data_IF_317361173601
#
_entry.id   IF_317361173601
#
_cell.length_a   1.000
_cell.length_b   1.000
_cell.length_c   1.000
_cell.angle_alpha   90.00
_cell.angle_beta   90.00
_cell.angle_gamma   90.00
#
_symmetry.space_group_name_H-M   'P 1'
#
loop_
_entity.id
_entity.type
_entity.pdbx_description
1 polymer ?
#
# COMPACT_ATOMS: atom_id res chain seq x y z
N UNK A 1 -23.71 30.52 -23.37
CA UNK A 1 -24.96 29.96 -24.68
C UNK A 1 -24.21 29.21 -26.08
N UNK A 2 -23.36 28.49 -26.30
CA UNK A 2 -22.88 27.98 -27.35
C UNK A 2 -23.84 27.57 -28.35
N UNK A 3 -24.17 27.67 -29.70
CA UNK A 3 -25.32 27.70 -30.67
C UNK A 3 -24.11 26.14 -31.07
N UNK A 4 -24.98 25.07 -30.67
CA UNK A 4 -24.36 23.89 -31.57
C UNK A 4 -25.04 24.20 -32.74
N UNK A 5 -23.98 24.29 -33.59
CA UNK A 5 -24.10 24.37 -35.08
C UNK A 5 -24.66 23.12 -35.59
N UNK A 6 -25.77 22.31 -35.81
CA UNK A 6 -26.32 21.21 -36.48
C UNK A 6 -25.57 20.97 -38.34
N UNK A 7 -24.55 20.35 -37.70
CA UNK A 7 -23.52 19.92 -39.10
C UNK A 7 -24.59 19.45 -40.33
N UNK A 8 -25.08 19.94 -41.23
CA UNK A 8 -25.61 19.35 -42.45
C UNK A 8 -25.50 17.72 -42.92
N UNK A 9 -26.53 17.01 -42.87
CA UNK A 9 -26.59 15.52 -42.97
C UNK A 9 -25.85 15.11 -44.46
N UNK A 10 -25.86 16.30 -45.37
CA UNK A 10 -24.43 16.00 -46.55
C UNK A 10 -23.73 16.30 -46.43
N UNK A 11 -23.10 17.14 -45.47
CA UNK A 11 -21.82 16.81 -45.03
C UNK A 11 -21.14 15.74 -44.31
N UNK A 12 -21.80 14.90 -43.09
CA UNK A 12 -21.43 14.00 -42.38
C UNK A 12 -21.20 12.98 -43.26
N UNK A 13 -22.43 12.81 -44.42
CA UNK A 13 -22.41 11.66 -45.28
C UNK A 13 -20.99 11.68 -46.39
N UNK A 14 -20.94 13.04 -47.08
CA UNK A 14 -19.57 12.98 -47.68
C UNK A 14 -18.12 12.77 -47.09
N UNK A 15 -18.55 12.80 -45.53
CA UNK A 15 -17.07 12.93 -44.52
C UNK A 15 -16.82 11.73 -44.31
N UNK A 16 -18.17 10.86 -43.92
CA UNK A 16 -18.42 9.15 -44.20
C UNK A 16 -17.44 8.29 -45.50
N UNK A 17 -18.45 8.70 -46.57
CA UNK A 17 -17.34 8.11 -47.87
C UNK A 17 -16.07 8.27 -48.00
N UNK A 18 -15.64 9.47 -47.69
CA UNK A 18 -14.13 10.10 -47.98
C UNK A 18 -13.41 9.08 -46.84
N UNK A 19 -13.90 8.92 -46.01
CA UNK A 19 -13.29 7.57 -44.57
C UNK A 19 -13.36 6.43 -44.75
N UNK A 20 -14.95 5.70 -45.55
CA UNK A 20 -14.56 4.90 -46.60
C UNK A 20 -13.53 4.53 -47.44
N UNK A 21 -13.48 5.55 -48.49
CA UNK A 21 -12.89 5.79 -49.48
C UNK A 21 -11.07 5.50 -49.17
N UNK A 22 -11.07 6.26 -48.16
CA UNK A 22 -9.56 6.22 -47.31
C UNK A 22 -9.22 4.49 -47.07
N UNK A 23 -10.33 4.17 -46.06
CA UNK A 23 -9.68 2.89 -45.50
C UNK A 23 -9.87 1.88 -47.19
N UNK A 24 -10.41 1.92 -48.10
CA UNK A 24 -10.89 1.21 -49.07
C UNK A 24 -9.21 0.90 -49.65
N UNK A 25 -8.88 2.53 -49.67
CA UNK A 25 -7.25 2.57 -50.51
C UNK A 25 -6.64 1.92 -49.74
N UNK A 26 -6.28 2.02 -48.22
CA UNK A 26 -5.28 1.53 -47.02
C UNK A 26 -5.40 -0.27 -47.44
N UNK A 27 -6.35 -0.70 -47.45
CA UNK A 27 -6.51 -2.36 -48.07
C UNK A 27 -6.00 -2.72 -49.27
N UNK A 28 -6.48 -2.02 -49.99
CA UNK A 28 -6.28 -2.62 -51.46
C UNK A 28 -4.48 -2.00 -51.51
N UNK A 29 -3.66 -1.60 -50.81
CA UNK A 29 -2.14 -1.63 -50.82
C UNK A 29 -1.63 -3.00 -50.63
N UNK A 30 -1.89 -3.43 -50.05
CA UNK A 30 -1.28 -4.77 -50.25
C UNK A 30 -2.04 -6.07 -50.98
N UNK A 31 -1.27 -7.01 -52.01
CA UNK A 31 -1.58 -8.05 -52.56
C UNK A 31 -2.62 -8.81 -51.46
N UNK A 32 -2.51 -9.28 -50.21
CA UNK A 32 -3.80 -10.08 -49.36
C UNK A 32 -4.82 -9.77 -49.11
N UNK A 33 -4.57 -8.22 -48.91
CA UNK A 33 -6.14 -7.76 -48.54
C UNK A 33 -6.88 -6.95 -49.72
N UNK A 34 -6.26 -7.20 -51.13
CA UNK A 34 -7.07 -6.87 -52.17
C UNK A 34 -7.74 -8.23 -52.55
N UNK A 35 -7.11 -8.91 -52.07
CA UNK A 35 -7.85 -10.45 -52.57
C UNK A 35 -9.42 -10.58 -51.81
N UNK A 36 -9.01 -10.66 -49.86
CA UNK A 36 -10.03 -10.73 -49.24
C UNK A 36 -11.29 -9.07 -49.40
N UNK A 37 -10.88 -8.22 -50.11
CA UNK A 37 -12.13 -7.47 -50.37
C UNK A 37 -12.44 -7.91 -52.18
N UNK A 38 -12.29 -8.56 -52.54
CA UNK A 38 -12.76 -8.90 -53.82
C UNK A 38 -13.97 -9.32 -54.23
N UNK A 39 -14.34 -10.42 -52.69
CA UNK A 39 -15.71 -11.10 -52.61
C UNK A 39 -16.68 -10.20 -51.43
N UNK A 40 -18.11 -10.17 -52.23
CA UNK A 40 -18.83 -9.17 -51.21
C UNK A 40 -19.25 -10.01 -49.67
N UNK A 41 -19.11 -11.37 -49.67
CA UNK A 41 -19.26 -11.66 -47.76
C UNK A 41 -17.91 -11.22 -47.46
N UNK A 42 -16.34 -11.98 -47.72
CA UNK A 42 -15.08 -11.27 -46.96
C UNK A 42 -15.17 -9.40 -47.11
N UNK A 43 -15.62 -9.00 -48.36
CA UNK A 43 -15.69 -7.53 -47.73
C UNK A 43 -16.26 -6.72 -46.88
N UNK A 44 -17.89 -7.47 -46.43
CA UNK A 44 -18.55 -7.24 -45.44
C UNK A 44 -17.97 -7.55 -44.14
N UNK A 45 -17.63 -8.76 -44.17
CA UNK A 45 -16.24 -8.95 -42.59
C UNK A 45 -15.19 -8.59 -42.69
N UNK A 46 -14.20 -8.07 -43.83
CA UNK A 46 -13.33 -7.42 -43.33
C UNK A 46 -13.43 -5.98 -43.32
N UNK A 47 -14.48 -5.15 -43.53
CA UNK A 47 -14.98 -3.83 -43.17
C UNK A 47 -15.43 -4.38 -41.33
N UNK A 48 -16.79 -4.86 -41.42
CA UNK A 48 -16.72 -4.92 -39.90
C UNK A 48 -15.74 -4.97 -38.62
N UNK A 49 -14.69 -5.95 -39.15
CA UNK A 49 -13.59 -6.05 -38.25
C UNK A 49 -12.60 -4.94 -38.29
N UNK A 50 -12.66 -4.03 -39.45
CA UNK A 50 -11.57 -2.58 -39.70
C UNK A 50 -12.51 -1.50 -38.68
N UNK A 51 -13.81 -1.52 -38.94
CA UNK A 51 -14.77 -0.16 -37.86
C UNK A 51 -14.40 -1.14 -36.79
N UNK A 52 -14.73 -1.88 -36.46
CA UNK A 52 -14.55 -2.71 -34.61
C UNK A 52 -13.69 -2.42 -34.12
N UNK A 53 -12.65 -2.62 -35.02
CA UNK A 53 -10.77 -2.19 -34.18
C UNK A 53 -10.60 -0.37 -34.24
N UNK A 54 -11.21 0.32 -35.12
CA UNK A 54 -11.53 1.73 -35.12
C UNK A 54 -12.00 2.36 -34.03
N UNK A 55 -13.34 1.34 -33.94
CA UNK A 55 -14.14 2.20 -32.35
C UNK A 55 -13.59 1.55 -31.40
N UNK A 56 -12.96 0.25 -31.08
CA UNK A 56 -12.25 -0.32 -29.96
C UNK A 56 -11.02 0.53 -30.12
N UNK A 57 -10.21 1.10 -30.45
CA UNK A 57 -9.48 2.48 -30.53
C UNK A 57 -9.30 3.67 -29.79
N UNK A 58 -10.67 3.82 -30.39
CA UNK A 58 -11.19 5.67 -30.27
C UNK A 58 -11.91 5.21 -28.24
N UNK A 59 -11.73 4.06 -28.19
CA UNK A 59 -12.84 4.18 -26.80
C UNK A 59 -11.60 4.31 -26.23
N UNK A 60 -10.72 3.42 -26.32
CA UNK A 60 -9.19 3.26 -25.72
C UNK A 60 -8.83 4.58 -24.95
N UNK A 61 -8.78 4.90 -26.30
CA UNK A 61 -7.79 6.75 -26.50
C UNK A 61 -8.56 7.10 -25.55
N UNK A 62 -9.87 7.63 -25.57
CA UNK A 62 -10.81 8.47 -24.73
C UNK A 62 -10.47 7.96 -23.65
N UNK A 63 -11.29 7.03 -23.13
CA UNK A 63 -10.38 6.34 -21.61
C UNK A 63 -9.74 6.27 -20.99
N UNK A 64 -8.42 6.67 -22.05
CA UNK A 64 -6.79 6.61 -20.99
C UNK A 64 -7.12 8.11 -21.31
N UNK A 65 -7.11 8.68 -21.98
CA UNK A 65 -7.27 10.46 -22.18
C UNK A 65 -7.96 11.48 -20.87
N UNK A 66 -9.20 10.64 -20.65
CA UNK A 66 -9.86 11.05 -19.39
C UNK A 66 -8.89 10.72 -18.68
N UNK A 67 -8.77 9.13 -17.98
CA UNK A 67 -7.83 9.32 -16.96
C UNK A 67 -6.81 9.76 -16.61
N UNK A 68 -5.79 10.51 -17.72
CA UNK A 68 -4.99 11.19 -18.05
C UNK A 68 -5.70 12.54 -17.53
N UNK A 69 -6.39 13.37 -18.05
CA UNK A 69 -6.80 14.61 -17.43
C UNK A 69 -7.53 14.43 -16.18
N UNK A 70 -7.77 12.94 -15.29
CA UNK A 70 -8.56 13.21 -13.80
C UNK A 70 -9.79 13.28 -14.48
N UNK A 71 -10.37 13.42 -15.35
CA UNK A 71 -12.14 13.26 -15.55
C UNK A 71 -12.67 12.27 -15.34
N UNK A 72 -12.59 11.03 -15.18
CA UNK A 72 -12.54 9.84 -14.69
C UNK A 72 -11.90 8.76 -13.98
N UNK A 73 -12.18 8.03 -12.93
CA UNK A 73 -11.32 7.09 -12.41
C UNK A 73 -11.14 5.66 -13.77
N UNK A 74 -9.97 5.15 -13.27
CA UNK A 74 -9.91 4.08 -14.08
C UNK A 74 -11.02 3.01 -13.84
N UNK A 75 -11.37 2.26 -14.88
CA UNK A 75 -13.05 1.75 -14.77
C UNK A 75 -12.24 -0.10 -13.35
N UNK A 76 -11.18 -0.51 -14.11
CA UNK A 76 -10.38 -1.69 -13.23
C UNK A 76 -10.29 -1.47 -11.44
N UNK A 77 -10.15 0.09 -11.06
CA UNK A 77 -9.72 0.83 -9.87
C UNK A 77 -11.11 -0.02 -8.95
N UNK A 78 -12.46 -0.21 -9.14
CA UNK A 78 -13.59 -0.82 -8.59
C UNK A 78 -13.41 -1.69 -8.28
N UNK A 79 -12.63 -2.49 -9.43
CA UNK A 79 -13.10 -3.98 -9.53
C UNK A 79 -11.48 -4.73 -8.57
N UNK A 80 -10.68 -3.81 -8.68
CA UNK A 80 -9.48 -4.28 -7.76
C UNK A 80 -9.25 -3.17 -6.93
N UNK A 81 -9.85 -3.33 -6.10
CA UNK A 81 -9.82 -2.52 -4.49
C UNK A 81 -8.19 -3.62 -3.91
N UNK A 82 -7.27 -3.23 -4.48
CA UNK A 82 -5.75 -3.90 -3.41
C UNK A 82 -6.23 -3.49 -2.01
N UNK A 83 -6.98 -4.66 -1.37
CA UNK A 83 -7.48 -4.65 0.17
C UNK A 83 -5.74 -4.79 0.45
N UNK A 84 -5.77 -4.27 1.10
CA UNK A 84 -3.63 -4.31 2.14
C UNK A 84 -4.21 -5.77 2.53
N UNK A 85 -3.20 -6.55 2.20
CA UNK A 85 -3.05 -7.55 2.79
C UNK A 85 -2.78 -7.64 4.37
N UNK A 86 -3.78 -8.21 4.84
CA UNK A 86 -3.17 -8.37 6.77
C UNK A 86 -2.08 -9.00 7.14
N UNK A 87 -1.19 -7.89 8.09
CA UNK A 87 -0.06 -8.84 8.56
C UNK A 87 -0.66 -10.05 9.35
N UNK A 88 -0.09 -10.93 8.76
CA UNK A 88 0.11 -12.60 9.49
C UNK A 88 1.09 -12.68 10.78
N UNK A 89 2.21 -12.09 10.59
CA UNK A 89 3.74 -12.03 11.05
C UNK A 89 4.56 -10.96 11.01
N UNK A 90 5.12 -10.77 12.06
CA UNK A 90 5.83 -9.36 12.17
C UNK A 90 7.04 -9.79 13.35
N UNK A 91 8.14 -9.13 12.89
CA UNK A 91 8.96 -9.16 13.78
C UNK A 91 9.24 -7.85 14.56
N UNK A 92 9.65 -7.76 16.34
CA UNK A 92 9.19 -7.39 16.59
C UNK A 92 11.16 -7.08 17.63
N UNK A 93 11.60 -5.70 17.22
CA UNK A 93 13.08 -5.92 18.03
C UNK A 93 12.92 -4.86 19.32
N UNK A 94 12.45 -5.35 20.65
CA UNK A 94 12.18 -4.46 21.26
C UNK A 94 14.09 -4.23 22.43
N UNK A 95 14.20 -2.98 22.73
CA UNK A 95 14.71 -2.44 23.56
C UNK A 95 14.23 -1.73 25.10
N UNK A 96 14.93 -1.22 25.88
CA UNK A 96 14.74 -0.88 26.94
C UNK A 96 15.60 0.36 26.89
N UNK A 97 14.94 1.80 27.41
CA UNK A 97 14.88 3.26 27.89
C UNK A 97 14.72 3.91 29.19
N UNK A 98 15.91 3.12 29.97
CA UNK A 98 15.86 4.03 31.23
C UNK A 98 15.63 5.61 31.67
N UNK A 99 15.07 6.01 32.11
CA UNK A 99 15.10 7.60 31.98
C UNK A 99 15.95 8.11 33.76
N UNK A 100 17.14 8.57 33.47
CA UNK A 100 18.27 8.85 34.68
C UNK A 100 17.11 10.17 35.06
N UNK A 101 17.25 9.89 36.49
CA UNK A 101 16.47 11.14 37.51
C UNK A 101 17.10 11.78 37.59
N UNK A 102 15.76 13.60 37.68
CA UNK A 102 15.89 14.67 37.65
C UNK A 102 15.62 15.12 36.23
N UNK A 103 15.79 14.41 35.16
CA UNK A 103 15.33 15.03 33.74
C UNK A 103 13.88 14.80 33.50
N UNK A 104 13.13 15.84 33.53
CA UNK A 104 11.56 16.06 32.79
C UNK A 104 11.54 14.86 31.39
N UNK A 105 11.93 14.80 30.68
CA UNK A 105 12.45 14.09 29.56
C UNK A 105 12.99 12.48 29.74
N UNK A 106 12.98 11.69 29.18
CA UNK A 106 13.73 10.60 28.62
C UNK A 106 14.70 11.45 27.74
N UNK A 107 16.49 10.58 28.13
CA UNK A 107 17.03 11.84 27.73
C UNK A 107 17.48 11.36 26.18
N UNK A 108 17.19 12.41 25.13
CA UNK A 108 17.03 11.98 24.40
C UNK A 108 16.19 11.13 23.51
N UNK A 109 15.43 12.18 22.24
CA UNK A 109 14.54 10.80 21.25
C UNK A 109 15.04 9.82 20.71
N UNK A 110 14.64 8.66 21.47
CA UNK A 110 15.39 7.51 20.61
C UNK A 110 14.86 7.53 18.59
N UNK A 111 15.73 7.63 18.27
CA UNK A 111 15.82 7.64 16.75
C UNK A 111 15.20 6.03 16.46
N UNK A 112 14.96 5.98 15.54
CA UNK A 112 14.81 4.52 14.55
C UNK A 112 16.31 4.24 14.08
N UNK A 113 17.69 5.19 13.85
CA UNK A 113 18.45 4.85 13.93
C UNK A 113 19.68 3.85 14.62
N UNK A 114 19.07 4.36 16.16
CA UNK A 114 19.20 3.99 17.75
C UNK A 114 18.96 2.85 17.56
N UNK A 115 17.29 2.19 17.17
CA UNK A 115 17.13 1.28 17.10
C UNK A 115 17.71 0.06 16.13
N UNK A 116 17.97 0.49 15.31
CA UNK A 116 18.68 -0.42 13.81
C UNK A 116 20.12 -0.60 14.37
N UNK A 117 20.55 0.19 15.10
CA UNK A 117 22.23 0.36 15.58
C UNK A 117 22.57 0.01 16.82
N UNK A 118 21.72 -0.65 17.60
CA UNK A 118 21.74 -0.63 19.47
C UNK A 118 23.14 -1.08 19.63
N UNK A 119 23.62 -2.35 18.71
CA UNK A 119 24.99 -2.22 19.27
C UNK A 119 26.21 -1.55 19.16
N UNK A 120 25.82 -0.06 18.58
CA UNK A 120 26.76 0.72 17.94
C UNK A 120 26.21 2.03 18.56
N UNK A 121 25.28 1.60 19.52
CA UNK A 121 24.78 3.28 19.94
C UNK A 121 25.59 3.38 21.15
N UNK A 122 26.61 4.56 20.77
CA UNK A 122 27.83 5.07 21.47
C UNK A 122 27.36 5.67 22.66
N UNK A 123 25.64 5.73 23.53
CA UNK A 123 25.42 6.46 24.19
C UNK A 123 24.82 5.15 25.18
N UNK A 124 24.83 4.74 26.40
CA UNK A 124 24.45 4.16 27.32
C UNK A 124 22.92 4.27 27.51
N UNK A 125 21.71 5.12 26.66
CA UNK A 125 20.59 5.21 26.25
C UNK A 125 19.80 4.22 26.07
N UNK A 126 20.15 2.69 25.50
CA UNK A 126 19.52 1.60 24.95
C UNK A 126 20.20 0.82 26.31
N UNK A 127 19.35 -0.31 27.23
CA UNK A 127 19.60 -0.95 28.14
C UNK A 127 20.42 -1.97 27.95
N UNK A 128 19.97 -2.62 26.46
CA UNK A 128 20.39 -3.52 25.32
C UNK A 128 21.40 -3.64 24.40
N UNK A 129 22.38 -4.18 24.56
CA UNK A 129 23.75 -3.94 23.38
C UNK A 129 22.61 -5.27 22.80
N UNK A 130 21.95 -6.13 22.72
CA UNK A 130 21.32 -6.53 21.87
C UNK A 130 19.70 -6.89 22.21
N UNK A 131 19.05 -6.11 21.45
CA UNK A 131 17.43 -5.98 21.43
C UNK A 131 16.63 -7.87 21.96
N UNK A 132 15.96 -7.65 22.09
CA UNK A 132 15.37 -8.73 22.33
C UNK A 132 14.18 -8.88 20.76
N UNK A 133 14.37 -10.34 20.31
CA UNK A 133 13.54 -10.03 18.71
C UNK A 133 12.74 -10.97 19.29
N UNK A 134 11.28 -11.02 19.08
CA UNK A 134 10.07 -11.37 19.21
C UNK A 134 9.78 -11.75 17.41
N UNK A 135 9.22 -13.27 17.31
CA UNK A 135 8.77 -13.72 16.34
C UNK A 135 7.31 -13.91 16.74
N UNK A 136 6.25 -12.74 16.32
CA UNK A 136 4.95 -12.81 16.48
C UNK A 136 4.04 -13.05 15.17
N UNK A 137 3.28 -13.94 15.16
CA UNK A 137 2.46 -14.61 14.47
C UNK A 137 0.97 -14.53 14.72
N UNK A 138 0.14 -14.26 14.28
CA UNK A 138 -1.03 -13.92 14.31
C UNK A 138 -2.13 -15.05 13.70
N UNK A 139 -2.73 -15.51 14.51
CA UNK A 139 -3.69 -16.60 13.94
C UNK A 139 -5.17 -16.02 13.81
N UNK A 140 -5.69 -16.32 12.86
CA UNK A 140 -7.25 -15.99 12.29
C UNK A 140 -7.93 -15.33 13.65
N UNK A 141 -7.81 -16.53 14.52
CA UNK A 141 -9.07 -16.39 16.12
C UNK A 141 -8.15 -14.85 16.73
N UNK A 142 -7.22 -14.11 16.65
CA UNK A 142 -6.76 -13.14 16.84
C UNK A 142 -6.20 -11.74 16.37
N UNK A 143 -7.45 -12.17 15.06
CA UNK A 143 -8.43 -10.66 13.67
C UNK A 143 -9.30 -9.84 15.08
N UNK A 144 -8.88 -8.82 14.72
CA UNK A 144 -10.46 -8.03 14.62
C UNK A 144 -10.93 -7.73 13.77
N UNK A 145 -10.40 -8.47 12.42
CA UNK A 145 -11.00 -8.15 11.69
C UNK A 145 -10.74 -9.57 10.55
N UNK A 146 -11.36 -10.07 9.67
CA UNK A 146 -10.86 -11.42 9.00
C UNK A 146 -10.32 -10.31 7.62
N UNK A 147 -10.56 -9.57 7.31
CA UNK A 147 -9.85 -8.67 5.93
C UNK A 147 -8.49 -8.24 6.60
N UNK A 148 -8.55 -6.90 7.38
CA UNK A 148 -7.39 -6.33 7.97
C UNK A 148 -6.84 -7.10 9.25
N UNK A 149 -6.78 -7.89 9.23
CA UNK A 149 -6.02 -9.17 10.72
C UNK A 149 -6.29 -7.98 12.13
N UNK A 150 -5.06 -7.69 12.59
CA UNK A 150 -5.39 -7.53 13.94
C UNK A 150 -4.98 -6.20 14.22
N UNK A 151 -5.05 -5.09 15.12
CA UNK A 151 -4.58 -4.04 15.61
C UNK A 151 -3.17 -3.58 16.35
N UNK A 152 -2.54 -2.83 15.92
CA UNK A 152 -1.64 -1.81 16.81
C UNK A 152 -1.56 -2.08 18.19
N UNK A 153 -2.62 -2.33 18.87
CA UNK A 153 -3.02 -2.34 20.00
C UNK A 153 -2.84 -3.88 20.72
N UNK A 154 -3.33 -4.18 19.76
CA UNK A 154 -2.87 -6.06 19.98
C UNK A 154 -1.49 -6.55 19.98
N UNK A 155 -0.89 -6.01 19.08
CA UNK A 155 0.54 -6.02 18.68
C UNK A 155 1.31 -5.35 20.31
N UNK A 156 0.87 -4.05 20.49
CA UNK A 156 1.75 -4.13 21.85
C UNK A 156 1.33 -4.07 22.90
N UNK A 157 0.14 -5.04 23.10
CA UNK A 157 0.08 -5.71 24.21
C UNK A 157 0.07 -7.34 24.46
N UNK A 158 0.37 -7.84 23.20
CA UNK A 158 1.22 -9.25 23.15
C UNK A 158 2.99 -9.18 23.48
N UNK A 159 2.92 -7.86 22.51
CA UNK A 159 4.82 -7.19 22.90
C UNK A 159 4.75 -7.04 24.72
N UNK A 160 4.13 -6.40 25.33
CA UNK A 160 4.27 -5.84 26.68
C UNK A 160 4.24 -7.62 27.46
N UNK A 161 2.99 -8.30 27.08
CA UNK A 161 3.20 -9.58 28.16
C UNK A 161 4.13 -10.14 27.75
N UNK A 162 4.89 -10.54 26.51
CA UNK A 162 6.11 -11.67 26.28
C UNK A 162 6.64 -10.48 27.00
N UNK A 163 7.42 -9.57 27.01
CA UNK A 163 8.31 -9.06 28.13
C UNK A 163 8.28 -8.77 28.78
N UNK A 164 7.27 -9.42 29.86
CA UNK A 164 6.87 -9.34 31.17
C UNK A 164 7.32 -10.89 31.47
N UNK A 165 7.06 -11.37 31.19
CA UNK A 165 7.09 -13.05 30.89
C UNK A 165 8.35 -13.38 30.62
N UNK A 166 9.66 -12.35 29.85
CA UNK A 166 11.09 -12.50 29.43
C UNK A 166 11.89 -12.38 30.65
N UNK A 167 12.56 -13.53 30.33
CA UNK A 167 13.69 -13.75 31.62
C UNK A 167 15.09 -12.30 31.83
N UNK A 168 15.04 -11.16 30.83
CA UNK A 168 15.17 -10.06 30.66
C UNK A 168 14.68 -9.50 31.50
N UNK A 169 13.46 -9.09 32.01
CA UNK A 169 12.67 -8.55 32.71
C UNK A 169 12.55 -9.41 34.31
N UNK A 170 12.82 -10.63 34.42
CA UNK A 170 13.07 -10.87 35.95
C UNK A 170 14.09 -11.09 36.02
N UNK A 171 14.92 -11.02 35.77
CA UNK A 171 16.66 -11.07 36.12
C UNK A 171 17.01 -9.11 36.44
N UNK A 172 15.99 -8.28 36.01
CA UNK A 172 16.27 -7.12 35.97
C UNK A 172 15.64 -6.52 36.58
N UNK A 173 14.43 -7.00 36.99
CA UNK A 173 13.19 -6.43 37.32
C UNK A 173 13.13 -5.16 38.57
N UNK A 174 14.28 -5.17 39.33
CA UNK A 174 15.00 -4.16 40.62
C UNK A 174 15.34 -2.53 39.50
N UNK A 175 15.80 -2.94 38.72
CA UNK A 175 16.51 -1.85 37.53
C UNK A 175 15.73 -1.50 36.86
N UNK A 176 14.16 -2.06 36.50
CA UNK A 176 13.71 -1.83 35.47
C UNK A 176 12.39 -1.24 35.65
N UNK A 177 11.98 -1.42 36.98
CA UNK A 177 10.74 -1.35 37.92
C UNK A 177 9.79 -1.91 37.23
N UNK A 178 8.19 -1.57 37.49
CA UNK A 178 7.47 -1.52 37.52
C UNK A 178 6.67 -1.06 35.47
N UNK A 179 6.54 -2.09 34.78
CA UNK A 179 6.35 -1.60 33.37
C UNK A 179 4.77 -1.75 33.59
N UNK A 180 4.14 -0.51 32.61
CA UNK A 180 2.87 -0.73 32.52
C UNK A 180 2.93 -0.68 30.89
N UNK A 181 1.26 -1.30 30.41
CA UNK A 181 1.18 -0.84 28.66
C UNK A 181 1.56 0.89 28.25
N UNK A 182 1.52 1.65 28.86
CA UNK A 182 1.85 2.83 28.33
C UNK A 182 3.16 3.32 28.15
N UNK A 183 4.32 2.42 28.98
CA UNK A 183 5.52 2.40 28.71
C UNK A 183 6.31 2.01 27.34
N UNK A 184 5.30 1.18 27.04
CA UNK A 184 5.58 0.58 25.63
C UNK A 184 5.37 1.01 24.28
N UNK A 185 6.09 1.67 23.54
CA UNK A 185 6.30 2.42 22.61
C UNK A 185 6.75 1.53 20.98
N UNK A 186 5.82 1.48 20.05
CA UNK A 186 6.23 0.86 18.92
C UNK A 186 6.65 2.27 17.69
N UNK A 187 7.26 1.16 16.72
CA UNK A 187 7.72 2.43 15.82
C UNK A 187 8.14 1.45 14.59
N UNK A 188 7.13 1.92 13.18
CA UNK A 188 7.47 1.27 11.80
C UNK A 188 8.99 1.18 11.73
N UNK A 189 8.94 0.61 10.34
CA UNK A 189 10.58 0.30 9.76
C UNK A 189 11.20 1.71 9.38
N UNK A 190 10.03 2.60 9.08
CA UNK A 190 10.33 4.01 8.83
C UNK A 190 10.31 5.11 9.97
N UNK A 191 10.57 4.49 11.09
CA UNK A 191 10.61 5.48 12.20
C UNK A 191 9.47 6.24 12.60
N UNK A 192 8.38 5.69 11.90
CA UNK A 192 6.89 6.53 12.49
C UNK A 192 6.56 5.85 13.69
N UNK A 193 6.19 6.86 14.87
CA UNK A 193 5.92 6.63 15.73
C UNK A 193 4.11 5.71 15.99
N UNK A 194 3.75 4.48 16.84
CA UNK A 194 2.75 4.12 16.79
C UNK A 194 2.46 4.28 17.98
N UNK A 195 1.83 5.28 18.69
CA UNK A 195 1.69 5.95 20.14
C UNK A 195 -0.12 5.29 20.22
N UNK A 196 -0.15 5.65 21.60
CA UNK A 196 -1.53 4.38 22.24
C UNK A 196 -2.85 5.08 21.17
N UNK A 197 -2.51 6.36 20.36
CA UNK A 197 -3.22 6.65 19.75
C UNK A 197 -3.96 6.00 18.72
N UNK A 198 -3.01 5.20 18.37
CA UNK A 198 -3.19 4.40 17.15
C UNK A 198 -3.65 3.04 17.84
N UNK A 199 -3.76 2.57 18.77
CA UNK A 199 -4.30 1.15 19.17
C UNK A 199 -5.56 0.55 18.48
N UNK A 200 -6.45 1.29 17.59
CA UNK A 200 -7.47 1.09 17.13
C UNK A 200 -7.21 0.44 15.56
N UNK A 201 -5.82 1.24 15.07
CA UNK A 201 -5.70 1.01 13.66
C UNK A 201 -5.21 0.11 13.53
N UNK A 202 -5.43 -0.81 12.52
CA UNK A 202 -5.51 -1.89 11.41
C UNK A 202 -3.28 -2.11 11.52
N UNK A 203 -3.06 -3.08 11.88
CA UNK A 203 -1.17 -2.96 11.76
C UNK A 203 -1.21 -2.52 9.88
N UNK A 204 -1.71 -2.99 9.21
CA UNK A 204 -2.01 -3.23 7.41
C UNK A 204 -1.91 -1.43 7.07
N UNK A 205 -3.13 -0.37 7.61
CA UNK A 205 -3.28 0.51 7.60
C UNK A 205 -2.05 1.03 8.43
N UNK A 206 -1.88 0.82 9.51
CA UNK A 206 -0.40 1.69 10.00
C UNK A 206 1.21 1.43 9.27
N UNK A 207 0.90 0.68 8.64
CA UNK A 207 2.02 0.25 7.26
C UNK A 207 2.76 -0.32 7.77
N UNK A 208 1.92 -1.25 8.44
CA UNK A 208 3.31 -2.86 8.78
C UNK A 208 2.84 -3.96 8.16
N UNK A 209 3.30 -4.02 7.08
CA UNK A 209 3.18 -5.67 6.46
C UNK A 209 3.79 -6.97 7.04
N UNK A 210 3.25 -8.15 6.37
CA UNK A 210 3.82 -9.73 6.64
C UNK A 210 4.73 -9.20 6.43
N UNK A 211 5.59 -9.96 8.02
CA UNK A 211 7.31 -9.84 7.43
C UNK A 211 8.30 -8.65 7.68
N UNK A 212 7.19 -7.71 8.03
CA UNK A 212 8.18 -6.53 8.59
C UNK A 212 8.42 -6.56 9.77
N UNK A 213 9.58 -5.44 10.19
CA UNK A 213 10.43 -5.65 11.60
C UNK A 213 9.55 -4.37 12.82
N UNK A 214 9.16 -4.05 13.22
CA UNK A 214 8.53 -3.19 14.12
C UNK A 214 9.69 -3.40 15.29
N UNK A 215 9.49 -1.80 15.31
CA UNK A 215 10.58 -1.46 16.73
C UNK A 215 10.12 -1.50 17.82
N UNK A 216 10.29 -1.82 19.15
CA UNK A 216 9.75 -1.42 20.52
C UNK A 216 10.43 -0.98 21.54
N UNK A 217 10.18 -0.03 22.09
CA UNK A 217 11.10 0.67 23.17
C UNK A 217 10.21 1.07 24.32
N UNK A 218 10.63 0.06 25.67
CA UNK A 218 9.86 -0.01 27.12
C UNK A 218 10.84 1.04 27.73
N UNK A 219 10.17 2.29 27.81
CA UNK A 219 10.57 3.73 28.29
C UNK A 219 10.28 3.85 29.98
N UNK A 220 11.15 3.41 30.96
CA UNK A 220 10.77 2.99 32.34
C UNK A 220 11.41 4.23 33.02
N UNK A 221 10.80 4.43 34.51
CA UNK A 221 11.89 5.20 35.21
C UNK A 221 12.69 4.74 36.15
N UNK A 222 13.91 5.54 36.52
CA UNK A 222 15.17 4.67 37.18
C UNK A 222 14.17 5.30 38.51
#
# INVERSE_FOLDING_TARGET
MSEFTIIPDNVLIKWIGAFHNNIRALLMYSEFSKELISHPISQFITYSMVYGAIILAIYEAILNLGVYLSIWKHPADEVFKEIPVHCAHCYVNTNILLRENGKENFDGNVTINDLKNSKNAKNGKLMLRYPLVYHIEFSPDEYAHEEFGTTVGFLRGKVYQWFLDSQVYFLNKEKIGVVSLENVELYTKKGKVLGADKDNVYLCDANVGTGDVVYCVIKVDK
#
